data_IF_314669695051
#
_entry.id   IF_314669695051
#
_cell.length_a   1.000
_cell.length_b   1.000
_cell.length_c   1.000
_cell.angle_alpha   90.00
_cell.angle_beta   90.00
_cell.angle_gamma   90.00
#
_symmetry.space_group_name_H-M   'P 1'
#
loop_
_entity.id
_entity.type
_entity.pdbx_description
1 polymer ?
#
# COMPACT_ATOMS: atom_id res chain seq x y z
N UNK A 1 2.83 5.44 18.86
CA UNK A 1 2.71 6.12 17.54
C UNK A 1 1.63 5.54 16.91
N UNK A 2 0.82 6.34 16.59
CA UNK A 2 -0.74 5.88 15.92
C UNK A 2 -0.94 6.29 14.03
N UNK A 3 -1.17 5.69 13.42
CA UNK A 3 -1.42 5.94 12.04
C UNK A 3 -2.48 5.16 11.52
N UNK A 4 -3.23 6.40 10.80
CA UNK A 4 -4.33 5.75 10.56
C UNK A 4 -4.56 5.77 8.54
N UNK A 5 -5.64 5.06 8.41
CA UNK A 5 -5.72 5.43 6.77
C UNK A 5 -7.41 5.46 6.32
N UNK A 6 -7.69 5.96 4.91
CA UNK A 6 -9.09 6.29 4.99
C UNK A 6 -10.35 5.57 4.46
N UNK A 7 -9.14 4.16 4.30
CA UNK A 7 -10.07 3.34 3.67
C UNK A 7 -9.68 1.58 3.43
N UNK A 8 -9.82 1.14 2.64
CA UNK A 8 -8.93 -0.37 2.19
C UNK A 8 -7.93 0.10 1.65
N UNK A 9 -8.05 0.23 0.29
CA UNK A 9 -6.48 0.50 -0.90
C UNK A 9 -5.75 1.43 0.10
N UNK A 10 -6.17 2.65 0.57
CA UNK A 10 -5.35 3.44 1.51
C UNK A 10 -4.64 2.65 2.64
N UNK A 11 -5.54 1.63 3.21
CA UNK A 11 -4.86 0.76 4.28
C UNK A 11 -3.61 -0.28 3.78
N UNK A 12 -3.81 -0.69 2.87
CA UNK A 12 -2.99 -1.45 2.02
C UNK A 12 -1.41 -0.58 1.63
N UNK A 13 -1.47 0.85 1.17
CA UNK A 13 -0.81 1.88 0.75
C UNK A 13 0.07 2.18 2.08
N UNK A 14 -0.74 2.09 2.97
CA UNK A 14 0.22 2.49 4.44
C UNK A 14 0.86 1.59 4.78
N UNK A 15 0.22 0.27 5.24
CA UNK A 15 0.92 -0.87 5.29
C UNK A 15 2.08 -1.21 4.61
N UNK A 16 2.36 -0.96 3.50
CA UNK A 16 3.50 -1.16 2.06
C UNK A 16 4.69 0.09 2.61
N UNK A 17 3.81 1.72 2.96
CA UNK A 17 4.92 2.66 3.53
C UNK A 17 5.56 2.21 4.69
N UNK A 18 4.46 1.62 6.01
CA UNK A 18 5.44 1.43 6.92
C UNK A 18 6.52 -0.15 7.13
N UNK A 19 5.84 -0.88 6.37
CA UNK A 19 7.41 -1.94 5.37
C UNK A 19 8.26 -1.49 4.94
N UNK A 20 8.17 -0.67 4.49
CA UNK A 20 9.38 0.27 4.21
C UNK A 20 10.40 1.30 4.69
N UNK A 21 9.92 1.78 6.47
CA UNK A 21 9.76 2.13 7.37
C UNK A 21 10.73 1.54 7.61
N UNK A 22 10.20 0.29 8.45
CA UNK A 22 10.83 -1.08 8.96
C UNK A 22 11.71 -1.71 8.42
N UNK A 23 11.69 -2.33 7.04
CA UNK A 23 12.52 -3.12 6.48
C UNK A 23 13.20 -1.99 5.29
N UNK A 24 13.26 -0.81 4.59
CA UNK A 24 13.59 -0.56 3.94
C UNK A 24 12.73 -0.48 2.66
N UNK A 25 13.09 0.54 1.38
CA UNK A 25 12.27 0.56 0.03
C UNK A 25 12.49 -0.74 -0.38
N UNK A 26 13.81 -1.53 -0.40
CA UNK A 26 13.89 -3.09 -1.46
C UNK A 26 12.35 -3.34 -0.85
N UNK A 27 12.63 -4.28 0.36
CA UNK A 27 11.32 -5.05 1.22
C UNK A 27 9.89 -4.70 0.81
N UNK A 28 9.66 -3.66 0.93
CA UNK A 28 8.53 -3.28 0.28
C UNK A 28 7.92 -2.98 -0.95
N UNK A 29 9.02 -2.91 -1.61
CA UNK A 29 9.00 -2.98 -3.36
C UNK A 29 8.75 -4.69 -3.48
N UNK A 30 9.78 -5.52 -2.90
CA UNK A 30 9.81 -6.94 -3.13
C UNK A 30 8.46 -7.40 -2.37
N UNK A 31 7.73 -7.24 -1.37
CA UNK A 31 6.27 -6.91 -0.70
C UNK A 31 5.53 -7.28 -1.64
N UNK A 32 5.07 -5.56 -2.27
CA UNK A 32 4.29 -5.58 -3.06
C UNK A 32 4.04 -6.04 -4.00
N UNK A 33 5.37 -6.70 -5.18
CA UNK A 33 5.26 -7.81 -5.98
C UNK A 33 4.87 -8.91 -5.96
N UNK A 34 5.26 -9.62 -4.57
CA UNK A 34 5.36 -10.78 -4.32
C UNK A 34 3.56 -11.11 -4.23
N UNK A 35 2.79 -9.93 -3.35
CA UNK A 35 1.09 -9.87 -3.22
C UNK A 35 0.61 -9.66 -4.82
N UNK A 36 1.28 -9.06 -5.82
CA UNK A 36 0.51 -8.70 -6.77
C UNK A 36 -0.21 -7.35 -6.69
N UNK A 37 -0.02 -6.66 -6.03
CA UNK A 37 -0.29 -5.41 -5.64
C UNK A 37 -0.34 -4.87 -6.83
N UNK A 38 -0.85 -4.73 -7.81
CA UNK A 38 -1.13 -3.87 -9.13
C UNK A 38 -2.32 -2.93 -9.00
N UNK A 39 -3.05 -2.04 -8.36
CA UNK A 39 -4.21 -1.44 -8.48
C UNK A 39 -4.37 -0.73 -9.75
N UNK A 40 -5.41 -1.38 -11.01
CA UNK A 40 -5.93 -0.62 -12.12
C UNK A 40 -7.03 -0.95 -12.27
N UNK A 41 -7.91 0.44 -11.14
CA UNK A 41 -9.57 0.41 -11.10
C UNK A 41 -9.75 0.49 -12.26
N UNK A 42 -10.99 0.06 -13.07
CA UNK A 42 -11.43 0.33 -14.04
C UNK A 42 -12.43 1.49 -14.67
N UNK A 43 -12.79 1.55 -13.23
CA UNK A 43 -13.63 3.21 -13.14
C UNK A 43 -12.90 4.31 -12.03
N UNK A 44 -12.75 5.43 -12.50
CA UNK A 44 -12.79 5.91 -11.53
C UNK A 44 -13.84 6.35 -10.53
N UNK A 45 -13.59 7.09 -9.04
CA UNK A 45 -14.44 6.83 -8.12
C UNK A 45 -15.56 8.08 -8.61
N UNK A 46 -16.94 7.73 -8.52
CA UNK A 46 -17.83 9.02 -8.95
C UNK A 46 -17.42 9.78 -7.78
N UNK A 47 -17.56 10.85 -7.92
CA UNK A 47 -16.65 12.40 -7.10
C UNK A 47 -18.02 13.10 -6.80
#
# INVERSE_FOLDING_TARGET
NVVTAAGVSAGIDMALWLVGQLHGPDHARATQKGMQYDPAPPYQADI
#
